data_IF_549620388526
#
_entry.id   IF_549620388526
#
_cell.length_a   1.000
_cell.length_b   1.000
_cell.length_c   1.000
_cell.angle_alpha   90.00
_cell.angle_beta   90.00
_cell.angle_gamma   90.00
#
_symmetry.space_group_name_H-M   'P 1'
#
loop_
_entity.id
_entity.type
_entity.pdbx_description
1 polymer ?
#
# COMPACT_ATOMS: atom_id res chain seq x y z
N UNK A 1 1.01 -11.26 1.55
CA UNK A 1 -0.41 -10.67 1.06
C UNK A 1 -0.71 -9.32 0.57
N UNK A 2 -0.04 -8.10 1.44
CA UNK A 2 0.09 -6.29 0.73
C UNK A 2 0.72 -6.38 -0.99
N UNK A 3 1.61 -6.91 -1.25
CA UNK A 3 2.38 -6.79 -2.26
C UNK A 3 1.48 -7.45 -3.61
N UNK A 4 0.97 -8.77 -2.95
CA UNK A 4 0.47 -9.71 -4.21
C UNK A 4 -1.05 -8.78 -4.87
N UNK A 5 -1.55 -8.35 -3.42
CA UNK A 5 -2.85 -7.39 -3.70
C UNK A 5 -2.42 -6.14 -4.48
N UNK A 6 -1.61 -5.21 -4.17
CA UNK A 6 -1.19 -3.91 -4.89
C UNK A 6 -0.85 -4.02 -6.07
N UNK A 7 -0.18 -5.61 -6.43
CA UNK A 7 0.69 -5.37 -7.56
C UNK A 7 -0.64 -5.58 -8.51
N UNK A 8 -1.69 -6.49 -7.78
CA UNK A 8 -2.76 -7.06 -8.51
C UNK A 8 -3.73 -6.06 -8.72
N UNK A 9 -3.73 -5.04 -8.68
CA UNK A 9 -4.55 -3.47 -8.12
C UNK A 9 -4.81 -3.06 -9.68
N UNK A 10 -6.05 -2.24 -10.22
CA UNK A 10 -5.73 -1.67 -11.07
C UNK A 10 -4.83 -0.26 -11.07
N UNK A 11 -3.89 0.30 -12.35
CA UNK A 11 -3.09 1.00 -11.97
C UNK A 11 -2.73 1.53 -13.41
N UNK A 12 -3.37 2.31 -14.41
CA UNK A 12 -2.95 2.41 -15.72
C UNK A 12 -2.08 3.94 -16.22
N UNK A 13 -1.34 3.46 -16.72
CA UNK A 13 -0.14 4.80 -16.77
C UNK A 13 -1.08 5.87 -17.70
N UNK A 14 -0.79 7.32 -16.60
CA UNK A 14 -1.41 8.57 -16.88
C UNK A 14 -2.66 8.23 -16.91
N UNK A 15 -3.47 7.20 -16.14
CA UNK A 15 -4.85 7.49 -15.77
C UNK A 15 -5.20 7.62 -14.44
N UNK A 16 -5.14 8.60 -13.86
CA UNK A 16 -5.82 8.82 -12.57
C UNK A 16 -6.95 8.35 -11.91
N UNK A 17 -8.04 8.60 -12.97
CA UNK A 17 -9.33 8.70 -12.76
C UNK A 17 -9.68 7.20 -12.26
N UNK A 18 -10.40 7.09 -11.04
CA UNK A 18 -10.75 5.55 -10.60
C UNK A 18 -9.19 4.38 -10.46
N UNK A 19 -8.39 5.21 -10.10
CA UNK A 19 -6.89 4.30 -10.12
C UNK A 19 -7.24 4.34 -8.44
N UNK A 20 -7.29 3.37 -7.98
CA UNK A 20 -7.05 2.62 -6.31
C UNK A 20 -5.91 2.78 -5.71
N UNK A 21 -5.01 2.84 -6.41
CA UNK A 21 -3.78 3.11 -6.13
C UNK A 21 -3.31 4.67 -5.83
N UNK A 22 -3.54 5.24 -6.20
CA UNK A 22 -3.75 6.66 -6.04
C UNK A 22 -4.61 6.90 -5.13
N UNK A 23 -5.55 6.53 -5.02
CA UNK A 23 -6.79 6.78 -3.84
C UNK A 23 -6.03 6.32 -2.45
N UNK A 24 -5.72 5.21 -2.34
CA UNK A 24 -4.59 4.69 -1.26
C UNK A 24 -3.48 5.83 -1.00
N UNK A 25 -2.43 6.53 -1.82
CA UNK A 25 -2.02 7.72 -1.39
C UNK A 25 -2.34 8.88 -0.88
N UNK A 26 -3.34 9.09 -1.41
CA UNK A 26 -4.54 10.34 -1.23
C UNK A 26 -5.18 10.05 0.24
N UNK A 27 -5.79 9.22 0.36
CA UNK A 27 -6.82 8.45 1.44
C UNK A 27 -5.47 8.00 2.68
N UNK A 28 -4.89 7.35 2.59
CA UNK A 28 -4.22 6.64 3.77
C UNK A 28 -2.45 7.06 4.07
N UNK A 29 -1.91 7.09 2.75
CA UNK A 29 -0.32 7.15 2.99
C UNK A 29 -0.07 8.99 3.54
N UNK A 30 -0.67 9.72 2.50
CA UNK A 30 -0.45 10.97 2.95
C UNK A 30 -0.58 11.44 4.28
N UNK A 31 -1.92 11.32 4.59
CA UNK A 31 -2.40 11.64 5.72
C UNK A 31 -1.36 10.84 7.10
N UNK A 32 -1.24 9.76 6.51
CA UNK A 32 0.15 8.90 7.91
C UNK A 32 1.34 9.38 7.63
N UNK A 33 1.75 9.16 6.76
CA UNK A 33 3.27 9.44 6.74
C UNK A 33 3.80 10.93 6.61
N UNK A 34 2.80 11.67 5.81
CA UNK A 34 3.08 12.85 5.17
C UNK A 34 4.01 13.10 3.87
N UNK A 35 4.65 11.87 3.56
CA UNK A 35 5.16 11.73 1.95
C UNK A 35 5.26 10.48 1.65
N UNK A 36 5.76 10.01 0.61
CA UNK A 36 5.90 8.75 -0.38
C UNK A 36 7.27 8.73 -1.08
N UNK A 37 8.08 8.19 -0.41
CA UNK A 37 9.13 7.53 -0.99
C UNK A 37 9.27 6.52 -2.23
N UNK A 38 9.40 7.14 -3.12
CA UNK A 38 9.57 6.33 -5.11
C UNK A 38 10.77 5.81 -5.25
N UNK A 39 11.05 4.36 -5.27
CA UNK A 39 12.49 4.60 -5.90
C UNK A 39 12.26 3.18 -7.23
N UNK A 40 13.07 4.29 -8.51
CA UNK A 40 12.51 3.69 -9.68
C UNK A 40 13.33 2.10 -9.67
N UNK A 41 13.31 1.33 -10.61
CA UNK A 41 14.05 0.59 -10.81
C UNK A 41 15.32 0.69 -11.21
N UNK A 42 15.95 1.80 -12.10
CA UNK A 42 17.17 2.82 -12.32
C UNK A 42 17.96 3.00 -10.69
N UNK A 43 17.10 2.63 -9.61
CA UNK A 43 17.91 3.09 -7.94
C UNK A 43 17.92 4.72 -7.74
N UNK A 44 17.19 5.40 -8.74
CA UNK A 44 16.52 6.94 -8.34
C UNK A 44 15.53 6.78 -7.69
N UNK A 45 15.62 7.46 -6.18
CA UNK A 45 14.72 7.41 -5.62
C UNK A 45 14.53 8.97 -5.00
N UNK A 46 12.83 9.19 -5.28
CA UNK A 46 12.31 10.36 -5.34
C UNK A 46 11.29 10.43 -4.41
N UNK A 47 11.38 11.77 -3.52
CA UNK A 47 10.31 11.73 -2.37
C UNK A 47 9.32 12.89 -2.78
N UNK A 48 8.03 12.44 -2.65
CA UNK A 48 6.70 13.15 -2.96
C UNK A 48 6.28 13.67 -1.57
N UNK A 49 5.92 15.02 -1.36
CA UNK A 49 5.53 15.71 -0.62
C UNK A 49 4.20 16.11 0.10
N UNK A 50 3.60 15.64 -0.93
CA UNK A 50 2.11 15.73 -1.35
C UNK A 50 1.62 14.96 -2.38
N UNK A 51 0.56 14.54 -2.15
CA UNK A 51 -0.43 13.62 -3.60
C UNK A 51 -0.24 14.36 -4.77
N UNK A 52 -0.56 16.04 -4.81
CA UNK A 52 -0.39 16.65 -5.96
C UNK A 52 0.54 16.49 -6.75
N UNK A 53 1.73 16.14 -6.02
CA UNK A 53 3.03 16.14 -6.59
C UNK A 53 3.12 14.48 -7.51
N UNK A 54 2.62 14.16 -6.66
CA UNK A 54 2.35 12.51 -7.22
C UNK A 54 1.21 12.62 -8.22
N UNK A 55 0.29 12.97 -8.43
CA UNK A 55 -0.88 13.00 -9.23
C UNK A 55 -0.06 13.59 -10.62
N UNK A 56 0.37 15.02 -11.01
CA UNK A 56 1.21 15.43 -11.69
C UNK A 56 2.16 14.80 -12.07
N UNK A 57 3.04 14.05 -11.69
CA UNK A 57 4.28 13.07 -12.17
C UNK A 57 3.64 11.81 -12.84
N UNK A 58 2.56 11.31 -12.63
CA UNK A 58 1.52 10.41 -12.36
C UNK A 58 0.93 10.34 -14.17
N UNK A 59 0.06 11.67 -14.44
CA UNK A 59 -0.43 11.88 -15.28
C UNK A 59 0.62 12.74 -16.51
N UNK A 60 1.31 12.87 -16.34
CA UNK A 60 2.82 13.19 -17.18
C UNK A 60 3.55 11.88 -17.36
N UNK A 61 3.42 10.87 -16.70
CA UNK A 61 4.03 9.51 -17.28
C UNK A 61 5.31 9.52 -16.74
N UNK A 62 5.74 10.81 -16.13
CA UNK A 62 6.79 10.34 -15.01
C UNK A 62 7.35 9.46 -13.99
N UNK A 63 6.52 9.04 -13.55
CA UNK A 63 6.09 8.18 -12.30
C UNK A 63 5.74 6.81 -13.17
N UNK A 64 6.40 5.93 -13.21
CA UNK A 64 5.78 4.43 -13.48
C UNK A 64 4.99 3.79 -12.73
N UNK A 65 4.02 3.14 -13.22
CA UNK A 65 3.01 2.62 -12.14
C UNK A 65 3.71 1.34 -11.62
N UNK A 66 4.39 0.59 -12.16
CA UNK A 66 5.17 -0.53 -11.33
C UNK A 66 5.88 0.03 -9.70
N UNK A 67 6.46 1.60 -10.06
CA UNK A 67 7.51 2.25 -9.43
C UNK A 67 6.59 2.64 -8.19
N UNK A 68 5.55 3.08 -8.26
CA UNK A 68 4.40 3.56 -7.68
C UNK A 68 3.48 2.48 -7.00
N UNK A 69 3.03 1.51 -7.58
CA UNK A 69 2.75 -0.47 -6.65
C UNK A 69 3.55 -0.23 -5.79
N UNK A 70 5.21 -0.14 -5.87
CA UNK A 70 6.04 -0.77 -4.96
C UNK A 70 6.39 0.23 -3.86
N UNK A 71 6.20 1.09 -4.12
CA UNK A 71 6.31 2.33 -2.98
C UNK A 71 4.91 2.21 -2.16
N UNK A 72 3.85 2.31 -2.87
CA UNK A 72 2.63 2.37 -1.78
C UNK A 72 2.24 0.69 -1.11
N UNK A 73 2.75 -0.48 -1.32
CA UNK A 73 2.71 -1.92 -1.17
C UNK A 73 3.86 -1.22 0.48
N UNK A 74 5.11 -1.16 0.18
CA UNK A 74 5.64 -0.64 1.27
C UNK A 74 4.97 0.58 1.88
N UNK A 75 4.89 1.84 1.76
CA UNK A 75 4.24 2.49 3.15
C UNK A 75 3.19 1.45 3.63
N UNK A 76 1.79 1.16 3.20
CA UNK A 76 1.02 -0.19 3.52
C UNK A 76 1.81 -0.91 4.25
N UNK A 77 2.88 -1.82 4.23
CA UNK A 77 3.62 -2.86 4.83
C UNK A 77 3.70 -1.78 6.50
N UNK A 78 4.64 -0.89 6.50
CA UNK A 78 4.94 -0.05 7.67
C UNK A 78 3.93 0.25 8.42
N UNK A 79 2.64 0.65 7.82
CA UNK A 79 1.75 1.23 8.38
C UNK A 79 1.08 -0.25 9.39
N UNK A 80 1.16 -1.25 8.58
CA UNK A 80 0.75 -2.67 9.61
C UNK A 80 1.70 -3.05 10.31
N UNK A 81 2.85 -2.94 10.31
CA UNK A 81 3.82 -3.44 10.76
C UNK A 81 3.95 -3.79 12.27
N UNK A 82 3.41 -2.78 13.45
CA UNK A 82 2.94 -2.43 14.83
C UNK A 82 1.88 -3.15 15.07
N UNK A 83 0.58 -3.77 14.13
CA UNK A 83 -0.56 -4.24 14.05
C UNK A 83 -0.08 -5.71 14.15
N UNK A 84 1.00 -5.86 13.34
CA UNK A 84 1.34 -7.76 12.61
C UNK A 84 2.30 -8.04 14.31
N UNK A 85 2.82 -7.03 14.34
CA UNK A 85 3.93 -7.38 15.75
C UNK A 85 3.23 -7.51 16.81
N UNK A 86 2.05 -7.02 16.82
CA UNK A 86 0.98 -7.24 18.24
C UNK A 86 0.20 -8.60 18.26
N UNK A 87 0.16 -9.23 16.95
CA UNK A 87 -0.54 -10.44 16.85
C UNK A 87 -0.14 -11.34 17.12
N UNK A 88 1.38 -10.89 16.52
CA UNK A 88 2.42 -12.20 16.52
C UNK A 88 3.04 -12.31 18.25
N UNK A 89 3.54 -11.55 18.79
CA UNK A 89 4.36 -11.24 20.07
C UNK A 89 2.94 -11.82 21.44
N UNK A 90 1.87 -11.11 21.07
CA UNK A 90 0.65 -11.40 22.38
C UNK A 90 -0.02 -12.59 22.22
N UNK A 91 0.33 -13.34 23.07
CA UNK A 91 -0.13 -14.42 23.14
C UNK A 91 -1.95 -14.54 23.31
N UNK A 92 -2.76 -13.44 23.87
CA UNK A 92 -4.10 -13.05 23.40
C UNK A 92 -4.52 -13.18 22.38
N UNK A 93 -4.10 -12.48 21.72
CA UNK A 93 -4.29 -11.92 20.40
C UNK A 93 -4.15 -12.59 19.29
N UNK A 94 -2.85 -13.64 19.84
CA UNK A 94 -2.48 -14.76 18.66
C UNK A 94 -3.74 -15.61 18.74
N UNK A 95 -4.65 -16.08 19.85
CA UNK A 95 -5.33 -16.95 19.60
C UNK A 95 -6.54 -16.36 19.22
N UNK A 96 -6.81 -14.98 19.63
CA UNK A 96 -7.49 -14.75 19.08
C UNK A 96 -8.33 -14.54 17.45
N UNK A 97 -7.17 -13.77 16.76
CA UNK A 97 -6.96 -14.40 15.43
C UNK A 97 -7.10 -15.82 14.41
N UNK A 98 -6.53 -16.44 15.30
CA UNK A 98 -6.49 -18.26 15.49
C UNK A 98 -8.26 -18.47 15.02
N UNK A 99 -8.80 -18.02 16.12
CA UNK A 99 -10.38 -18.39 16.49
C UNK A 99 -11.03 -17.62 15.45
N UNK A 100 -10.53 -16.59 15.18
CA UNK A 100 -11.57 -15.84 14.22
C UNK A 100 -11.01 -16.20 12.60
N UNK A 101 -10.18 -16.98 11.95
CA UNK A 101 -9.45 -17.65 11.30
C UNK A 101 -10.49 -18.39 10.96
N UNK A 102 -10.55 -19.42 12.02
CA UNK A 102 -11.42 -20.66 11.82
C UNK A 102 -13.14 -20.41 11.62
N UNK A 103 -13.64 -19.20 11.98
CA UNK A 103 -14.40 -19.21 11.81
C UNK A 103 -14.69 -18.47 10.60
N UNK A 104 -14.04 -17.62 9.59
CA UNK A 104 -13.96 -17.62 8.32
C UNK A 104 -14.22 -18.88 7.46
N UNK A 105 -13.20 -19.79 7.98
CA UNK A 105 -12.95 -21.30 6.94
C UNK A 105 -14.18 -21.76 7.14
N UNK A 106 -14.89 -21.78 8.33
CA UNK A 106 -16.19 -22.14 8.51
C UNK A 106 -17.35 -21.63 7.66
N UNK A 107 -17.40 -20.44 7.86
CA UNK A 107 -18.22 -19.73 6.97
C UNK A 107 -18.23 -19.67 5.46
N UNK A 108 -16.94 -19.82 4.81
CA UNK A 108 -16.69 -20.53 3.13
C UNK A 108 -16.62 -21.75 3.12
N UNK A 109 -17.46 -22.57 3.56
CA UNK A 109 -17.20 -24.50 3.13
C UNK A 109 -18.80 -24.31 2.98
#
# INVERSE_FOLDING_TARGET
DVERKIRSAYCEEGVVAENPILDYCSSIIFPAHGRLSVTSKTGETKVYMSYDEVKTDYEACNLHPGDLKTAVASAINDLLQPVRDHFANDPYAKKLLTQIKKWQDEMRA
#
